data_IF_318885866890
#
_entry.id   IF_318885866890
#
_cell.length_a   1.000
_cell.length_b   1.000
_cell.length_c   1.000
_cell.angle_alpha   90.00
_cell.angle_beta   90.00
_cell.angle_gamma   90.00
#
_symmetry.space_group_name_H-M   'P 1'
#
loop_
_entity.id
_entity.type
_entity.pdbx_description
1 polymer ?
#
# COMPACT_ATOMS: atom_id res chain seq x y z
N UNK A 1 -8.73 35.75 0.32
CA UNK A 1 -10.17 34.75 -0.20
C UNK A 1 -9.95 33.51 0.46
N UNK A 2 -10.61 33.68 1.43
CA UNK A 2 -10.28 32.06 2.12
C UNK A 2 -10.31 30.83 1.50
N UNK A 3 -9.18 30.34 0.76
CA UNK A 3 -9.25 28.61 -0.11
C UNK A 3 -8.99 27.75 1.52
N UNK A 4 -10.52 27.65 2.36
CA UNK A 4 -11.00 26.29 2.88
C UNK A 4 -9.84 25.04 2.25
N UNK A 5 -8.85 25.11 2.55
CA UNK A 5 -8.23 23.51 2.08
C UNK A 5 -8.55 22.26 3.46
N UNK A 6 -9.76 21.89 2.22
CA UNK A 6 -10.36 20.29 2.96
C UNK A 6 -9.19 19.46 2.55
N UNK A 7 -8.49 19.23 3.98
CA UNK A 7 -7.15 18.67 3.49
C UNK A 7 -7.53 16.90 3.50
N UNK A 8 -8.23 16.60 2.49
CA UNK A 8 -7.71 15.38 1.45
C UNK A 8 -6.45 14.25 2.36
N UNK A 9 -6.62 13.95 3.42
CA UNK A 9 -5.72 13.73 4.40
C UNK A 9 -5.34 11.68 3.09
N UNK A 10 -4.21 11.91 2.51
CA UNK A 10 -4.11 10.62 2.20
C UNK A 10 -2.99 10.11 3.33
N UNK A 11 -3.74 9.88 4.11
CA UNK A 11 -3.07 8.73 5.17
C UNK A 11 -2.48 7.30 4.74
N UNK A 12 -1.43 7.56 4.70
CA UNK A 12 -0.45 6.42 4.39
C UNK A 12 -0.02 5.93 5.55
N UNK A 13 -0.79 5.55 6.37
CA UNK A 13 -0.32 5.14 7.77
C UNK A 13 0.47 3.73 7.34
N UNK A 14 1.43 3.59 6.73
CA UNK A 14 2.30 1.99 6.43
C UNK A 14 3.10 1.66 7.52
N UNK A 15 1.94 1.23 8.58
CA UNK A 15 2.87 -0.09 9.67
C UNK A 15 2.62 -1.37 9.05
N UNK A 16 3.25 -1.89 7.93
CA UNK A 16 3.19 -2.81 7.39
C UNK A 16 3.42 -4.41 8.44
N UNK A 17 2.41 -4.71 9.20
CA UNK A 17 2.51 -6.32 10.05
C UNK A 17 2.74 -7.01 8.84
N UNK A 18 4.22 -7.68 8.65
CA UNK A 18 4.52 -8.81 7.74
C UNK A 18 4.52 -10.24 8.56
N UNK A 19 4.08 -10.97 7.61
CA UNK A 19 4.85 -12.42 8.13
C UNK A 19 5.54 -13.44 6.97
N UNK A 20 6.13 -14.50 7.67
CA UNK A 20 7.37 -15.41 6.95
C UNK A 20 6.56 -16.64 6.94
N UNK A 21 5.89 -17.32 5.69
CA UNK A 21 5.48 -18.47 5.65
C UNK A 21 6.26 -19.18 5.14
N UNK A 22 6.38 -20.87 5.77
CA UNK A 22 7.40 -21.78 5.73
C UNK A 22 6.58 -22.96 5.48
N UNK A 23 7.01 -23.51 4.15
CA UNK A 23 6.01 -24.65 3.45
C UNK A 23 7.25 -26.02 3.51
N UNK A 24 7.62 -26.93 4.70
CA UNK A 24 8.69 -28.01 4.41
C UNK A 24 8.03 -28.77 4.01
N UNK A 25 8.61 -30.06 3.40
CA UNK A 25 8.90 -30.99 3.23
C UNK A 25 9.99 -31.88 2.79
N UNK A 26 10.61 -31.38 3.93
CA UNK A 26 12.23 -31.89 4.05
C UNK A 26 11.71 -33.32 4.92
N UNK A 27 12.84 -34.35 4.87
CA UNK A 27 13.10 -35.79 5.17
C UNK A 27 13.99 -35.96 6.58
N UNK A 28 13.38 -36.54 7.65
CA UNK A 28 14.20 -36.58 9.00
C UNK A 28 14.04 -35.05 9.61
N UNK A 29 14.67 -34.61 10.48
CA UNK A 29 14.84 -33.31 11.84
C UNK A 29 16.28 -32.41 11.33
N UNK A 30 16.07 -31.69 10.03
CA UNK A 30 17.11 -30.94 9.69
C UNK A 30 16.76 -29.58 10.51
N UNK A 31 17.90 -29.21 10.99
CA UNK A 31 18.37 -27.90 11.88
C UNK A 31 18.74 -26.65 10.48
N UNK A 32 17.56 -25.96 10.56
CA UNK A 32 17.96 -24.21 9.41
C UNK A 32 18.24 -23.37 10.05
N UNK A 33 18.88 -22.45 9.73
CA UNK A 33 19.38 -20.95 9.59
C UNK A 33 19.01 -20.50 8.20
N UNK A 34 18.10 -19.54 9.20
CA UNK A 34 17.97 -18.05 7.63
C UNK A 34 18.86 -16.96 8.86
N UNK A 35 19.21 -16.01 8.00
CA UNK A 35 19.21 -15.01 7.54
C UNK A 35 18.76 -13.60 7.04
N UNK A 36 18.76 -12.72 7.63
CA UNK A 36 17.77 -11.24 6.97
C UNK A 36 19.43 -10.69 6.71
N UNK A 37 19.48 -9.96 4.93
CA UNK A 37 19.96 -9.02 4.55
C UNK A 37 20.55 -8.02 5.11
N UNK A 38 19.30 -7.48 5.57
CA UNK A 38 18.95 -6.07 5.99
C UNK A 38 17.88 -6.53 7.66
N UNK A 39 18.31 -7.03 8.61
CA UNK A 39 18.00 -7.70 9.55
C UNK A 39 16.90 -6.26 10.90
N UNK A 40 18.09 -5.15 10.14
CA UNK A 40 17.88 -3.80 10.89
C UNK A 40 16.10 -3.22 10.52
N UNK A 41 15.73 -3.48 9.53
CA UNK A 41 14.19 -3.59 9.29
C UNK A 41 13.41 -4.22 9.98
N UNK A 42 13.65 -5.02 10.90
CA UNK A 42 12.29 -5.69 11.56
C UNK A 42 12.30 -5.86 12.72
N UNK A 43 11.43 -4.70 13.03
CA UNK A 43 10.73 -4.49 14.59
C UNK A 43 9.41 -5.52 14.85
N UNK A 44 9.91 -5.49 16.16
CA UNK A 44 8.31 -6.18 17.23
C UNK A 44 8.15 -7.78 16.44
N UNK A 45 9.48 -8.51 16.09
CA UNK A 45 9.07 -9.94 15.97
C UNK A 45 8.71 -10.53 17.09
N UNK A 46 7.28 -11.67 16.58
CA UNK A 46 6.55 -12.81 17.21
C UNK A 46 7.73 -13.91 16.54
N UNK A 47 7.70 -14.66 17.36
CA UNK A 47 8.39 -16.33 16.19
C UNK A 47 7.46 -17.11 16.36
N UNK A 48 7.53 -18.43 15.59
CA UNK A 48 7.06 -19.55 15.90
C UNK A 48 8.27 -20.48 17.10
N UNK A 49 7.36 -21.17 17.27
CA UNK A 49 7.91 -21.66 18.49
C UNK A 49 9.33 -22.75 18.36
N UNK A 50 9.04 -23.33 17.16
CA UNK A 50 10.28 -23.41 16.62
C UNK A 50 11.71 -23.27 16.44
N UNK A 51 11.67 -21.81 16.68
CA UNK A 51 12.28 -21.05 16.33
C UNK A 51 13.48 -20.49 18.24
N UNK A 52 14.60 -20.98 17.97
CA UNK A 52 15.34 -20.51 18.80
C UNK A 52 15.69 -19.19 19.59
N UNK A 53 14.69 -18.44 20.57
CA UNK A 53 14.27 -17.51 20.58
C UNK A 53 15.51 -16.52 21.11
N UNK A 54 16.66 -17.00 21.83
CA UNK A 54 18.36 -16.63 22.38
C UNK A 54 18.78 -16.20 21.15
N UNK A 55 19.31 -17.01 20.26
CA UNK A 55 19.83 -16.81 18.67
C UNK A 55 19.61 -15.58 18.41
N UNK A 56 17.91 -15.67 17.63
CA UNK A 56 17.25 -14.15 17.31
C UNK A 56 17.65 -12.91 18.00
N UNK A 57 17.33 -13.32 19.42
CA UNK A 57 17.68 -11.88 20.29
C UNK A 57 19.50 -11.71 20.02
N UNK A 58 20.12 -12.22 20.20
CA UNK A 58 21.44 -12.16 20.12
C UNK A 58 22.12 -11.56 19.07
N UNK A 59 21.81 -12.67 17.58
CA UNK A 59 22.37 -12.82 16.60
C UNK A 59 21.85 -12.17 15.45
N UNK A 60 20.38 -11.84 15.36
CA UNK A 60 19.38 -11.97 14.41
C UNK A 60 19.44 -12.83 13.37
N UNK A 61 19.49 -13.80 13.65
CA UNK A 61 19.09 -14.71 12.71
C UNK A 61 18.50 -15.76 13.33
N UNK A 62 17.37 -16.50 12.64
CA UNK A 62 16.08 -17.54 13.17
C UNK A 62 17.08 -19.21 13.11
N UNK A 63 17.27 -19.47 13.42
CA UNK A 63 17.41 -21.09 13.88
C UNK A 63 16.34 -22.21 14.37
N UNK A 64 16.12 -22.78 14.00
CA UNK A 64 14.81 -23.75 13.78
C UNK A 64 14.80 -25.12 13.48
N UNK A 65 13.95 -25.91 14.09
CA UNK A 65 13.81 -27.17 13.27
C UNK A 65 12.60 -27.26 12.74
N UNK A 66 12.15 -27.08 11.21
CA UNK A 66 10.73 -26.86 11.10
C UNK A 66 9.68 -27.72 11.27
N UNK A 67 8.99 -27.67 11.80
CA UNK A 67 7.25 -28.78 11.72
C UNK A 67 7.18 -28.89 10.40
N UNK A 68 6.49 -30.07 10.25
CA UNK A 68 6.23 -30.47 8.81
C UNK A 68 4.87 -29.56 7.86
N UNK A 69 4.84 -29.52 7.19
CA UNK A 69 3.79 -28.88 5.94
C UNK A 69 4.15 -27.09 6.43
N UNK A 70 2.94 -26.71 6.40
CA UNK A 70 2.40 -25.44 5.90
C UNK A 70 2.85 -24.54 7.43
N UNK A 71 3.28 -23.87 7.56
CA UNK A 71 3.21 -22.60 9.03
C UNK A 71 3.61 -21.34 8.83
N UNK A 72 3.48 -20.72 10.38
CA UNK A 72 3.85 -19.21 10.00
C UNK A 72 5.09 -19.21 11.06
N UNK A 73 6.41 -18.65 10.31
CA UNK A 73 7.57 -18.98 11.08
C UNK A 73 7.95 -17.64 11.62
N UNK A 74 7.73 -16.78 11.46
CA UNK A 74 7.65 -15.20 12.18
C UNK A 74 6.65 -14.12 11.79
N UNK A 75 5.80 -13.67 12.53
CA UNK A 75 5.30 -11.93 12.60
C UNK A 75 6.42 -10.79 12.81
N UNK A 76 5.75 -10.03 11.72
CA UNK A 76 7.21 -8.41 12.41
C UNK A 76 6.54 -7.11 11.63
N UNK A 77 6.86 -6.29 12.06
CA UNK A 77 6.83 -5.13 12.13
C UNK A 77 7.70 -4.36 11.44
N UNK A 78 7.52 -3.46 10.14
CA UNK A 78 8.72 -3.34 9.44
C UNK A 78 9.23 -1.84 10.01
N UNK A 79 10.25 -1.31 10.29
CA UNK A 79 11.19 -0.80 10.84
C UNK A 79 11.28 0.36 9.90
N UNK A 80 10.56 1.77 9.74
CA UNK A 80 10.45 2.29 8.64
C UNK A 80 11.15 3.98 8.70
N UNK A 81 12.40 3.69 9.16
CA UNK A 81 13.83 4.21 9.72
C UNK A 81 14.16 5.82 8.95
N UNK A 82 14.13 5.22 7.44
CA UNK A 82 14.15 5.92 6.12
C UNK A 82 12.46 5.81 5.98
N UNK A 83 11.94 7.24 5.10
CA UNK A 83 11.05 7.42 4.21
C UNK A 83 10.34 6.42 3.14
N UNK A 84 9.77 5.48 3.48
CA UNK A 84 9.25 4.68 2.86
C UNK A 84 9.40 5.12 1.45
N UNK A 85 9.86 4.79 0.22
CA UNK A 85 9.69 4.77 -0.85
C UNK A 85 8.54 4.29 -1.46
N UNK A 86 7.55 5.18 -1.71
CA UNK A 86 6.66 4.66 -2.03
C UNK A 86 6.46 4.44 -3.40
N UNK A 87 6.04 3.38 -3.76
CA UNK A 87 6.06 2.76 -5.34
C UNK A 87 5.65 3.55 -6.30
N UNK A 88 4.54 4.48 -6.29
CA UNK A 88 3.89 5.56 -6.62
C UNK A 88 4.22 6.79 -6.05
N UNK A 89 4.04 7.80 -7.50
CA UNK A 89 3.75 9.61 -6.60
C UNK A 89 2.41 9.47 -7.58
N UNK A 90 1.73 10.55 -6.69
CA UNK A 90 0.39 10.98 -7.19
C UNK A 90 0.29 12.68 -7.32
N UNK A 91 0.47 13.35 -9.05
CA UNK A 91 0.10 14.50 -8.86
C UNK A 91 -1.30 15.19 -8.76
N UNK A 92 -1.81 16.03 -8.29
CA UNK A 92 -2.99 16.01 -8.64
C UNK A 92 -3.69 17.65 -8.33
N UNK A 93 -4.29 17.52 -9.03
CA UNK A 93 -5.56 19.19 -9.42
C UNK A 93 -6.48 19.42 -8.99
N UNK A 94 -6.92 19.32 -7.86
CA UNK A 94 -8.69 19.35 -6.92
C UNK A 94 -8.65 20.88 -6.40
N UNK A 95 -9.76 21.56 -7.42
CA UNK A 95 -10.70 22.51 -7.09
C UNK A 95 -11.82 22.33 -7.09
N UNK A 96 -11.96 22.98 -5.39
CA UNK A 96 -13.98 22.99 -5.53
C UNK A 96 -14.08 24.69 -4.73
N UNK A 97 -15.21 24.91 -5.91
CA UNK A 97 -15.30 26.12 -5.76
C UNK A 97 -16.96 26.27 -6.36
N UNK A 98 -17.42 27.24 -6.15
CA UNK A 98 -18.93 27.65 -6.26
C UNK A 98 -18.88 27.29 -7.70
N UNK A 99 -18.16 27.95 -8.94
CA UNK A 99 -18.52 28.24 -10.26
C UNK A 99 -16.91 27.50 -10.87
N UNK A 100 -16.48 26.51 -10.39
CA UNK A 100 -15.10 25.60 -10.89
C UNK A 100 -14.98 24.52 -10.22
N UNK A 101 -15.33 23.20 -10.20
CA UNK A 101 -15.30 22.26 -9.45
C UNK A 101 -14.17 20.96 -10.14
N UNK A 102 -13.10 20.74 -10.13
CA UNK A 102 -12.36 19.86 -11.12
C UNK A 102 -11.80 19.06 -10.10
N UNK A 103 -11.46 17.73 -10.94
CA UNK A 103 -10.83 16.56 -10.01
C UNK A 103 -9.82 16.00 -11.27
N UNK A 104 -8.24 16.57 -10.96
CA UNK A 104 -7.36 15.86 -12.04
C UNK A 104 -6.53 15.07 -11.13
N UNK A 105 -6.20 13.88 -11.64
CA UNK A 105 -5.12 13.50 -10.80
C UNK A 105 -4.27 12.22 -11.94
N UNK A 106 -3.11 12.31 -12.12
CA UNK A 106 -2.04 11.80 -12.58
C UNK A 106 -1.03 10.67 -11.77
N UNK A 107 -1.18 9.50 -12.03
CA UNK A 107 -0.30 8.61 -11.54
C UNK A 107 0.87 8.22 -11.71
N UNK A 108 2.43 8.33 -10.83
CA UNK A 108 3.44 8.40 -11.70
C UNK A 108 4.39 7.09 -11.05
N UNK A 109 4.17 5.90 -11.49
CA UNK A 109 5.08 4.99 -10.78
C UNK A 109 6.68 5.33 -10.63
N UNK A 110 7.16 5.41 -9.23
CA UNK A 110 8.44 5.37 -9.48
C UNK A 110 9.21 3.93 -9.04
N UNK A 111 9.21 3.02 -9.59
CA UNK A 111 9.91 1.70 -9.60
C UNK A 111 10.27 1.39 -10.99
N UNK A 112 10.82 1.83 -12.04
CA UNK A 112 11.33 1.46 -13.36
C UNK A 112 11.25 -0.13 -13.15
N UNK A 113 11.09 -0.26 -14.56
CA UNK A 113 11.33 -1.54 -14.99
C UNK A 113 10.10 -2.87 -14.75
N UNK A 114 9.67 -2.34 -13.93
CA UNK A 114 8.02 -3.30 -12.87
C UNK A 114 6.62 -3.00 -13.19
N UNK A 115 5.95 -4.05 -13.56
CA UNK A 115 4.54 -3.72 -13.56
C UNK A 115 4.23 -3.85 -12.27
N UNK A 116 2.98 -2.96 -11.90
CA UNK A 116 1.94 -3.05 -11.02
C UNK A 116 0.94 -3.42 -11.07
N UNK A 117 0.20 -4.35 -10.12
CA UNK A 117 -0.93 -4.80 -10.27
C UNK A 117 -2.29 -4.99 -9.50
N UNK A 118 -3.33 -4.86 -9.66
CA UNK A 118 -4.51 -4.36 -8.54
C UNK A 118 -4.11 -3.07 -7.97
N UNK A 119 -3.83 -2.02 -8.93
CA UNK A 119 -3.61 -0.95 -8.40
C UNK A 119 -5.19 0.03 -8.09
N UNK A 120 -5.27 0.52 -7.28
CA UNK A 120 -6.33 1.10 -7.03
C UNK A 120 -6.20 2.05 -5.78
N UNK A 121 -7.23 3.74 -6.46
CA UNK A 121 -7.31 4.90 -5.74
C UNK A 121 -8.25 5.08 -5.28
N UNK A 122 -8.39 5.05 -3.46
CA UNK A 122 -9.68 5.37 -2.98
C UNK A 122 -9.37 6.62 -2.29
N UNK A 123 -10.24 7.46 -2.39
CA UNK A 123 -10.51 9.12 -1.81
C UNK A 123 -12.10 9.06 -1.02
N UNK A 124 -11.34 9.79 0.01
CA UNK A 124 -12.50 10.15 0.72
C UNK A 124 -13.24 11.35 0.52
N UNK A 125 -14.34 11.52 -0.28
CA UNK A 125 -15.05 12.63 -0.76
C UNK A 125 -15.21 13.58 0.90
N UNK A 126 -15.14 14.90 0.50
CA UNK A 126 -16.01 15.94 1.67
C UNK A 126 -17.66 15.22 1.98
N UNK A 127 -18.26 15.79 2.90
CA UNK A 127 -19.81 15.97 2.80
C UNK A 127 -20.76 16.44 1.97
N UNK A 128 -20.12 17.48 1.85
CA UNK A 128 -21.28 18.28 0.36
C UNK A 128 -21.06 17.36 -0.67
N UNK A 129 -20.23 16.49 -1.13
CA UNK A 129 -20.23 15.79 -2.49
C UNK A 129 -21.07 14.84 -2.80
N UNK A 130 -21.97 15.45 -3.90
CA UNK A 130 -23.31 14.13 -4.03
C UNK A 130 -22.92 13.55 -5.12
N UNK A 131 -21.91 13.77 -6.37
CA UNK A 131 -21.74 13.12 -7.17
C UNK A 131 -20.25 13.55 -7.60
N UNK A 132 -19.68 12.57 -8.24
CA UNK A 132 -17.59 12.73 -8.74
C UNK A 132 -17.95 11.96 -10.59
N UNK A 133 -17.96 13.09 -11.42
CA UNK A 133 -18.12 12.48 -13.21
C UNK A 133 -16.61 12.69 -13.23
N UNK A 134 -16.20 11.60 -13.28
CA UNK A 134 -14.27 12.05 -13.87
C UNK A 134 -14.38 10.34 -15.26
N UNK A 135 -13.58 10.97 -16.03
CA UNK A 135 -13.34 9.91 -16.82
C UNK A 135 -11.26 9.87 -17.23
N UNK A 136 -11.58 8.21 -16.65
CA UNK A 136 -10.15 7.77 -16.80
C UNK A 136 -9.52 8.02 -17.46
N UNK A 137 -8.21 8.12 -18.14
CA UNK A 137 -7.21 6.94 -19.19
C UNK A 137 -7.46 5.66 -19.00
N UNK A 138 -7.23 5.37 -17.72
CA UNK A 138 -7.18 3.94 -17.86
C UNK A 138 -7.87 2.69 -16.16
N UNK A 139 -8.70 2.21 -16.92
CA UNK A 139 -9.33 1.35 -15.97
C UNK A 139 -11.15 1.60 -15.92
N UNK A 140 -11.06 1.59 -14.46
CA UNK A 140 -13.04 1.93 -14.08
C UNK A 140 -13.15 3.23 -12.66
N UNK A 141 -14.10 3.74 -12.84
CA UNK A 141 -14.06 4.54 -11.51
C UNK A 141 -15.63 4.36 -11.34
N UNK A 142 -15.73 4.28 -9.58
CA UNK A 142 -16.50 4.49 -9.07
C UNK A 142 -17.01 5.67 -7.96
N UNK A 143 -17.94 5.63 -7.50
CA UNK A 143 -18.45 6.88 -6.32
C UNK A 143 -19.44 6.03 -5.72
N UNK A 144 -19.09 5.53 -4.45
CA UNK A 144 -20.10 5.30 -3.56
C UNK A 144 -20.89 6.36 -2.60
N UNK A 145 -21.72 6.78 -2.86
CA UNK A 145 -22.62 8.61 -2.03
C UNK A 145 -22.67 7.89 -0.66
N UNK A 146 -23.10 7.01 -0.58
CA UNK A 146 -23.37 6.25 1.17
C UNK A 146 -22.19 6.70 1.88
N UNK A 147 -20.57 5.82 1.01
CA UNK A 147 -19.54 5.71 1.68
C UNK A 147 -18.66 7.08 1.53
N UNK A 148 -19.10 8.13 0.89
CA UNK A 148 -18.65 8.87 0.46
C UNK A 148 -16.60 8.79 -0.20
N UNK A 149 -16.88 7.37 -0.88
CA UNK A 149 -16.05 6.92 -1.19
C UNK A 149 -16.03 7.07 -2.61
N UNK A 150 -14.83 7.79 -3.18
CA UNK A 150 -14.91 7.70 -4.82
C UNK A 150 -13.33 6.89 -4.99
N UNK A 151 -13.47 5.90 -6.04
CA UNK A 151 -12.91 4.37 -6.17
C UNK A 151 -12.40 4.37 -7.60
N UNK A 152 -10.73 4.49 -7.63
CA UNK A 152 -10.73 4.41 -9.55
C UNK A 152 -9.77 3.15 -9.16
N UNK A 153 -9.92 2.28 -9.92
CA UNK A 153 -9.40 0.88 -10.22
C UNK A 153 -8.88 1.00 -11.92
N UNK A 154 -7.49 0.84 -11.59
CA UNK A 154 -6.66 1.77 -12.61
C UNK A 154 -6.15 -0.08 -13.05
N UNK A 155 -5.56 -0.58 -12.16
CA UNK A 155 -5.57 -2.39 -12.62
C UNK A 155 -4.36 -2.34 -12.69
N UNK A 156 -3.56 -2.35 -13.79
CA UNK A 156 -2.37 -2.28 -14.78
C UNK A 156 -1.70 -1.45 -14.81
N UNK A 157 -0.17 -1.20 -14.13
CA UNK A 157 0.47 -0.16 -14.32
C UNK A 157 2.11 -0.99 -14.90
N UNK A 158 2.73 0.04 -15.98
CA UNK A 158 3.98 -0.65 -16.67
C UNK A 158 4.63 0.67 -16.85
N UNK A 159 5.78 0.64 -17.03
CA UNK A 159 6.56 1.77 -17.47
C UNK A 159 6.60 2.01 -19.19
N UNK A 160 5.78 1.32 -19.88
CA UNK A 160 6.08 1.63 -21.24
C UNK A 160 4.44 1.72 -21.50
N UNK A 161 3.86 2.44 -20.81
CA UNK A 161 2.36 3.05 -20.88
C UNK A 161 2.35 4.57 -20.31
N UNK A 162 1.61 5.27 -21.02
CA UNK A 162 1.26 6.57 -20.23
C UNK A 162 1.04 6.27 -18.84
N UNK A 163 1.09 7.66 -18.20
CA UNK A 163 1.06 7.35 -17.05
C UNK A 163 -0.63 7.46 -16.34
N UNK A 164 -1.31 6.73 -15.89
CA UNK A 164 -2.80 6.58 -15.64
C UNK A 164 -2.74 7.93 -15.01
N UNK A 165 -3.99 8.46 -15.58
CA UNK A 165 -4.80 9.88 -15.15
C UNK A 165 -6.28 10.16 -14.91
N UNK A 166 -6.47 10.92 -14.29
CA UNK A 166 -8.25 10.75 -14.26
C UNK A 166 -7.97 12.65 -14.20
N UNK A 167 -9.07 12.82 -14.87
CA UNK A 167 -9.77 14.27 -15.21
C UNK A 167 -11.37 14.41 -15.04
N UNK A 168 -11.70 15.54 -14.46
CA UNK A 168 -13.42 15.77 -14.04
C UNK A 168 -13.73 16.46 -13.59
N UNK A 169 -15.24 16.87 -12.81
CA UNK A 169 -15.71 17.18 -12.27
C UNK A 169 -16.31 16.60 -11.05
N UNK A 170 -16.54 17.41 -10.05
CA UNK A 170 -17.06 17.12 -8.52
C UNK A 170 -18.44 18.18 -8.71
N UNK A 171 -19.58 17.50 -8.43
CA UNK A 171 -20.42 17.93 -7.66
C UNK A 171 -20.96 18.09 -6.30
N UNK A 172 -21.47 19.38 -5.77
CA UNK A 172 -21.16 20.03 -4.40
C UNK A 172 -22.35 20.87 -4.42
N UNK A 173 -23.49 20.20 -4.11
CA UNK A 173 -24.74 21.39 -4.03
C UNK A 173 -24.39 22.25 -3.01
N UNK A 174 -24.37 23.81 -3.09
CA UNK A 174 -24.43 25.03 -2.33
C UNK A 174 -25.38 25.44 -2.15
#
# INVERSE_FOLDING_TARGET
>A
VISKFFPLTFRFLLRPSKQVECHTKLSGVPDLTLAFSNHRLIDDASLHPCVRFLRWKRERVLSFIPPDGHFCLMNYEVNCLSPLSLPISIRHNIVLKENGNRLDLIVMPKILNRAMEAVKIAIQMPPGVVNVNCTPSTGRVNFDVSKRIFDWDIGRIESKNPNPSLRGQVRVPF
#
